data_IF_406410119043
#
_entry.id   IF_406410119043
#
_cell.length_a   1.000
_cell.length_b   1.000
_cell.length_c   1.000
_cell.angle_alpha   90.00
_cell.angle_beta   90.00
_cell.angle_gamma   90.00
#
_symmetry.space_group_name_H-M   'P 1'
#
loop_
_entity.id
_entity.type
_entity.pdbx_description
1 polymer ?
#
# COMPACT_ATOMS: atom_id res chain seq x y z
N UNK A 1 13.30 -11.76 4.37
CA UNK A 1 12.41 -11.03 4.03
C UNK A 1 12.97 -9.68 3.98
N UNK A 2 14.38 -8.88 5.21
CA UNK A 2 15.09 -7.73 4.31
C UNK A 2 16.00 -8.31 2.98
N UNK A 3 16.54 -9.43 2.88
CA UNK A 3 17.64 -9.76 1.81
C UNK A 3 16.55 -9.09 0.26
N UNK A 4 15.27 -9.42 -0.04
CA UNK A 4 14.89 -8.89 -1.16
C UNK A 4 14.69 -7.29 -1.07
N UNK A 5 14.12 -6.76 -0.44
CA UNK A 5 14.65 -5.20 -0.79
C UNK A 5 15.96 -4.80 -0.98
N UNK A 6 16.73 -5.73 0.15
CA UNK A 6 18.03 -4.94 -0.42
C UNK A 6 19.09 -5.48 -1.18
N UNK A 7 18.53 -6.33 -2.06
CA UNK A 7 18.47 -7.09 -3.64
C UNK A 7 18.09 -6.06 -4.53
N UNK A 8 17.53 -5.63 -4.17
CA UNK A 8 16.71 -4.73 -5.31
C UNK A 8 16.99 -3.42 -5.21
N UNK A 9 17.47 -2.71 -4.01
CA UNK A 9 18.57 -1.50 -3.86
C UNK A 9 19.74 -1.89 -4.41
N UNK A 10 20.65 -3.16 -4.34
CA UNK A 10 21.78 -3.08 -4.74
C UNK A 10 21.72 -3.19 -6.20
N UNK A 11 20.39 -3.78 -6.54
CA UNK A 11 20.14 -3.45 -8.25
C UNK A 11 20.04 -2.53 -8.99
N UNK A 12 19.27 -1.81 -7.92
CA UNK A 12 19.39 -0.37 -8.46
C UNK A 12 20.70 0.57 -8.64
N UNK A 13 21.66 0.64 -7.76
CA UNK A 13 22.99 0.55 -7.15
C UNK A 13 23.25 0.88 -8.42
N UNK A 14 23.93 -0.74 -8.74
CA UNK A 14 25.02 -1.88 -9.79
C UNK A 14 24.30 -1.33 -10.99
N UNK A 15 22.85 -0.90 -11.36
CA UNK A 15 22.43 -0.65 -12.90
C UNK A 15 22.57 1.03 -13.00
N UNK A 16 23.07 1.53 -12.05
CA UNK A 16 22.81 3.17 -12.14
C UNK A 16 21.12 3.97 -12.08
N UNK A 17 20.21 3.14 -11.73
CA UNK A 17 18.97 3.65 -11.72
C UNK A 17 17.93 3.64 -10.15
N UNK A 18 16.86 4.57 -9.91
CA UNK A 18 16.93 4.64 -8.51
C UNK A 18 15.75 4.03 -8.17
N UNK A 19 15.49 2.41 -8.37
CA UNK A 19 14.84 1.66 -8.10
C UNK A 19 13.93 1.98 -6.31
N UNK A 20 14.91 1.98 -5.34
CA UNK A 20 14.74 2.14 -4.28
C UNK A 20 15.89 3.88 -3.85
N UNK A 21 15.22 5.07 -4.16
CA UNK A 21 15.43 6.35 -3.46
C UNK A 21 16.26 6.42 -2.30
N UNK A 22 17.13 7.00 -1.80
CA UNK A 22 16.94 7.33 -0.78
C UNK A 22 16.76 7.75 0.29
N UNK A 23 15.14 8.62 -0.14
CA UNK A 23 14.00 9.26 0.63
C UNK A 23 13.29 8.33 1.14
N UNK A 24 12.79 7.49 -0.02
CA UNK A 24 12.38 5.17 0.25
C UNK A 24 12.95 4.67 1.13
N UNK A 25 14.38 4.76 0.77
CA UNK A 25 15.11 4.25 2.13
C UNK A 25 14.80 4.31 3.40
N UNK A 26 14.85 5.80 3.82
CA UNK A 26 14.91 6.55 4.89
C UNK A 26 13.26 6.24 5.78
N UNK A 27 12.15 6.20 4.57
CA UNK A 27 10.65 6.69 4.88
C UNK A 27 10.20 4.89 5.07
N UNK A 28 11.27 3.73 4.46
CA UNK A 28 10.91 2.23 4.21
C UNK A 28 11.58 1.84 5.61
N UNK A 29 12.83 2.13 6.29
CA UNK A 29 13.77 2.06 6.97
C UNK A 29 13.14 2.27 8.25
N UNK A 30 12.39 3.26 8.89
CA UNK A 30 11.54 3.79 9.75
C UNK A 30 10.20 2.78 10.13
N UNK A 31 9.44 2.55 8.45
CA UNK A 31 8.23 1.92 8.74
C UNK A 31 8.49 0.62 9.06
N UNK A 32 9.67 -0.42 8.34
CA UNK A 32 10.44 -1.77 8.87
C UNK A 32 10.74 -1.73 10.14
N UNK A 33 10.78 -0.87 10.95
CA UNK A 33 11.29 -0.99 12.44
C UNK A 33 9.82 -0.49 13.95
N UNK A 34 8.67 -0.56 12.85
CA UNK A 34 7.42 -0.62 13.50
C UNK A 34 7.03 -1.64 14.08
N UNK A 35 6.27 -2.00 15.22
CA UNK A 35 5.74 -2.98 15.70
C UNK A 35 4.70 -3.14 14.58
N UNK A 36 4.65 -4.48 14.46
CA UNK A 36 3.33 -5.35 13.46
C UNK A 36 3.84 -5.04 12.03
N UNK A 37 4.68 -4.44 11.77
CA UNK A 37 4.89 -4.48 9.96
C UNK A 37 5.88 -5.63 9.75
N UNK A 38 5.10 -6.63 8.95
CA UNK A 38 6.08 -7.73 8.02
C UNK A 38 7.42 -8.05 7.28
N UNK A 39 6.46 -7.01 6.10
CA UNK A 39 7.26 -6.29 5.38
C UNK A 39 6.99 -4.61 4.41
N UNK A 40 8.34 -3.86 3.89
CA UNK A 40 7.65 -2.86 3.20
C UNK A 40 8.96 -2.50 2.55
N UNK A 41 8.38 -1.94 1.11
CA UNK A 41 9.38 -2.07 -0.08
C UNK A 41 8.41 -0.94 -1.23
N UNK A 42 9.28 -0.91 -2.25
CA UNK A 42 9.03 0.21 -3.66
C UNK A 42 8.44 -1.17 -4.26
N UNK A 43 7.31 -1.08 -4.66
CA UNK A 43 6.25 -1.83 -5.89
C UNK A 43 6.78 -1.39 -6.88
N UNK A 44 6.98 -2.70 -7.84
CA UNK A 44 6.65 -2.29 -9.55
C UNK A 44 7.83 -2.09 -9.89
N UNK A 45 8.50 -1.26 -10.52
CA UNK A 45 9.73 -0.49 -11.16
C UNK A 45 10.67 0.26 -10.21
N UNK A 46 10.29 0.81 -9.15
CA UNK A 46 10.72 1.85 -8.36
C UNK A 46 10.31 3.01 -8.34
N UNK A 47 11.31 3.95 -7.57
CA UNK A 47 11.05 5.23 -8.09
C UNK A 47 10.77 6.09 -6.74
N UNK A 48 10.12 6.64 -6.91
CA UNK A 48 9.37 7.62 -6.18
C UNK A 48 7.47 7.64 -6.04
N UNK A 49 7.21 6.97 -6.15
CA UNK A 49 5.67 7.06 -6.83
C UNK A 49 4.86 6.61 -5.35
N UNK A 50 4.91 5.34 -4.89
CA UNK A 50 4.56 4.58 -4.17
C UNK A 50 5.35 3.74 -3.43
N UNK A 51 4.90 3.58 -2.34
CA UNK A 51 5.31 2.11 -0.92
C UNK A 51 4.03 1.26 -0.62
N UNK A 52 4.49 0.26 -0.51
CA UNK A 52 3.68 -0.93 0.58
C UNK A 52 4.36 -0.83 1.80
N UNK A 53 3.53 -1.45 2.77
CA UNK A 53 3.56 -1.95 4.04
C UNK A 53 2.57 -2.73 4.27
N UNK A 54 3.42 -4.32 4.56
CA UNK A 54 2.01 -5.75 4.96
C UNK A 54 2.33 -5.55 6.40
N UNK A 55 1.17 -5.69 7.36
CA UNK A 55 0.88 -5.56 8.34
C UNK A 55 -0.10 -6.27 9.12
N UNK A 56 -0.15 -6.69 10.48
CA UNK A 56 -0.26 -7.78 11.11
C UNK A 56 -1.66 -6.95 12.07
N UNK A 57 -2.72 -7.66 11.64
CA UNK A 57 -4.07 -6.94 13.30
C UNK A 57 -3.96 -5.50 12.98
N UNK A 58 -3.87 -4.83 13.36
CA UNK A 58 -4.67 -3.18 13.54
C UNK A 58 -3.48 -2.43 13.43
N UNK A 59 -2.01 -2.95 13.29
CA UNK A 59 -1.05 -2.44 13.23
C UNK A 59 -0.67 -0.97 11.90
N UNK A 60 -1.40 -1.53 10.83
CA UNK A 60 -2.05 -0.55 9.63
C UNK A 60 -2.06 1.15 10.24
N UNK A 61 -2.95 1.50 11.39
CA UNK A 61 -3.04 2.41 11.88
C UNK A 61 -1.95 3.37 12.24
N UNK A 62 -0.81 2.93 13.12
CA UNK A 62 0.29 3.33 13.32
C UNK A 62 1.07 3.66 12.20
N UNK A 63 1.45 2.91 11.07
CA UNK A 63 1.61 3.09 10.17
C UNK A 63 1.33 3.86 9.46
N UNK A 64 -0.20 4.14 9.31
CA UNK A 64 -0.65 5.12 8.37
C UNK A 64 -0.84 6.51 8.93
N UNK A 65 -0.95 6.72 10.27
CA UNK A 65 -0.18 8.37 10.88
C UNK A 65 1.59 8.45 10.48
N UNK A 66 2.28 7.41 10.54
CA UNK A 66 3.39 7.83 10.08
C UNK A 66 3.57 8.48 9.15
N UNK A 67 3.07 7.61 8.05
CA UNK A 67 3.21 7.92 6.80
C UNK A 67 2.46 9.73 6.21
N UNK A 68 1.36 9.53 6.82
CA UNK A 68 0.47 11.01 7.07
C UNK A 68 1.44 12.14 7.34
N UNK A 69 2.52 12.03 8.27
CA UNK A 69 2.95 13.19 8.85
C UNK A 69 3.90 13.44 8.16
N UNK A 70 4.18 12.64 7.08
CA UNK A 70 5.66 12.85 5.72
C UNK A 70 4.69 13.17 4.38
N UNK A 71 3.66 13.28 4.79
CA UNK A 71 2.84 13.88 3.40
C UNK A 71 2.68 12.31 2.47
N UNK A 72 2.46 10.92 2.95
CA UNK A 72 2.54 9.63 2.14
C UNK A 72 0.93 9.66 2.40
N UNK A 73 0.26 9.63 1.29
CA UNK A 73 -1.07 9.08 1.81
C UNK A 73 -0.99 7.30 1.81
N UNK A 74 -2.04 6.74 2.55
CA UNK A 74 -2.26 5.63 2.75
C UNK A 74 -3.00 5.41 2.37
N UNK A 75 -3.24 4.11 1.39
CA UNK A 75 -4.25 3.50 0.68
C UNK A 75 -4.52 1.98 1.21
N UNK A 76 -5.19 2.07 2.53
CA UNK A 76 -5.63 0.85 2.91
C UNK A 76 -6.20 -0.22 1.71
N UNK A 77 -5.44 -1.08 1.19
CA UNK A 77 -5.49 -2.11 0.08
C UNK A 77 -6.05 -3.60 1.00
N UNK A 78 -6.49 -4.54 0.28
CA UNK A 78 -6.94 -5.83 0.65
C UNK A 78 -6.74 -6.77 -0.58
N UNK A 79 -6.63 -7.85 -0.49
CA UNK A 79 -6.55 -8.87 -1.58
C UNK A 79 -7.70 -8.92 -2.45
N UNK A 80 -8.02 -8.55 -4.36
CA UNK A 80 -9.03 -9.22 -4.93
C UNK A 80 -8.53 -9.74 -5.67
N UNK A 81 -9.10 -11.25 -5.67
CA UNK A 81 -9.16 -11.92 -6.57
C UNK A 81 -9.75 -12.03 -7.99
N UNK A 82 -10.99 -11.29 -8.10
CA UNK A 82 -11.78 -11.41 -9.24
C UNK A 82 -11.42 -10.14 -10.59
N UNK A 83 -9.82 -9.79 -10.40
CA UNK A 83 -9.36 -8.83 -11.54
C UNK A 83 -10.73 -8.25 -12.52
N UNK A 84 -10.68 -8.50 -13.55
CA UNK A 84 -11.80 -7.49 -14.58
C UNK A 84 -12.95 -8.21 -14.34
N UNK A 85 -14.33 -7.79 -13.88
CA UNK A 85 -15.22 -7.60 -14.00
C UNK A 85 -16.02 -6.81 -14.90
N UNK A 86 -17.58 -7.38 -15.74
CA UNK A 86 -17.97 -6.32 -16.22
C UNK A 86 -19.19 -6.34 -15.27
N UNK A 87 -19.65 -4.57 -15.35
CA UNK A 87 -20.68 -4.96 -14.28
C UNK A 87 -21.88 -4.23 -14.93
N UNK A 88 -23.26 -5.01 -14.77
CA UNK A 88 -24.66 -4.60 -14.92
C UNK A 88 -25.06 -3.23 -15.17
N UNK A 89 -24.77 -2.56 -13.40
CA UNK A 89 -24.82 -1.25 -12.94
C UNK A 89 -24.20 -0.87 -12.31
N UNK A 90 -24.28 0.80 -12.08
CA UNK A 90 -22.80 1.37 -11.50
C UNK A 90 -22.89 0.95 -10.24
N UNK A 91 -22.04 0.66 -9.50
CA UNK A 91 -21.80 0.16 -8.34
C UNK A 91 -21.86 0.85 -7.03
N UNK A 92 -21.70 2.36 -7.13
CA UNK A 92 -21.50 3.35 -6.44
C UNK A 92 -23.19 3.44 -6.25
N UNK A 93 -23.89 2.56 -6.95
CA UNK A 93 -25.43 2.99 -6.66
C UNK A 93 -26.04 1.82 -5.71
N UNK A 94 -25.73 1.00 -5.99
CA UNK A 94 -25.68 -0.76 -5.11
C UNK A 94 -26.18 -0.08 -3.64
N UNK A 95 -25.76 0.43 -2.61
CA UNK A 95 -25.74 1.06 -1.48
C UNK A 95 -27.08 1.94 -1.60
N UNK A 96 -27.26 2.79 -2.21
CA UNK A 96 -28.44 3.57 -2.50
C UNK A 96 -29.71 2.73 -2.60
N UNK A 97 -29.57 1.72 -3.74
CA UNK A 97 -30.99 0.85 -3.71
C UNK A 97 -31.46 0.01 -2.49
N UNK A 98 -30.56 -0.79 -2.22
CA UNK A 98 -30.54 -1.28 -1.02
C UNK A 98 -31.06 -0.87 0.14
N UNK A 99 -30.80 0.41 0.53
CA UNK A 99 -31.08 1.51 1.85
C UNK A 99 -32.67 1.68 1.02
N UNK A 100 -33.10 2.29 0.68
CA UNK A 100 -34.15 2.60 -0.26
C UNK A 100 -35.22 1.72 -0.14
N UNK A 101 -34.79 0.30 -1.02
CA UNK A 101 -35.55 -1.32 -0.26
C UNK A 101 -36.28 -1.35 0.81
N UNK A 102 -34.93 -1.19 2.00
CA UNK A 102 -35.48 -1.33 3.31
C UNK A 102 -36.57 -0.08 4.41
N UNK A 103 -36.53 0.74 3.56
CA UNK A 103 -38.01 1.77 3.75
C UNK A 103 -38.94 1.03 3.46
N UNK A 104 -39.99 0.41 4.15
CA UNK A 104 -40.73 0.21 4.19
C UNK A 104 -41.93 1.73 4.45
N UNK A 105 -42.60 1.85 3.82
CA UNK A 105 -43.67 2.71 4.01
C UNK A 105 -45.06 2.20 4.09
#
# INVERSE_FOLDING_TARGET
>A
MLQIRNYMHQMGEAAGVPIEPEMQTRLLDTTMAMDGVLLAGVPGAGGFDAVFAITLGDSSNNVTKAWNSLNVLALLVREDPNGVLLESVDPRTKEITSAVSAVHI
#
